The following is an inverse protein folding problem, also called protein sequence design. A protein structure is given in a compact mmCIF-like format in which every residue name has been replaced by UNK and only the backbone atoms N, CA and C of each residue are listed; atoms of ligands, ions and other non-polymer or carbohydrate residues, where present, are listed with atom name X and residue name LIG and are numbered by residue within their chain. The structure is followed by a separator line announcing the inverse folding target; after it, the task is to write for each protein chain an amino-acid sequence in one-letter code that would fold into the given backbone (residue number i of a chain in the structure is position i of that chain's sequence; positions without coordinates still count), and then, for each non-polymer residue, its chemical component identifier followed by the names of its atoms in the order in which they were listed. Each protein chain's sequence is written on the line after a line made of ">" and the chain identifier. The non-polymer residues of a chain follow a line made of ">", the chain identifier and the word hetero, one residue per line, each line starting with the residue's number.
data_IF_373714933316
#
_entry.id   IF_373714933316
#
_cell.length_a   1.000
_cell.length_b   1.000
_cell.length_c   1.000
_cell.angle_alpha   90.00
_cell.angle_beta   90.00
_cell.angle_gamma   90.00
#
_symmetry.space_group_name_H-M   'P 1'
#
loop_
_entity.id
_entity.type
_entity.pdbx_description
1 polymer ?
#
# COMPACT_ATOMS: atom_id res chain seq x y z
N UNK A 1 12.30 -22.52 -2.87
CA UNK A 1 11.59 -21.34 -3.49
C UNK A 1 13.06 -20.55 -3.91
N UNK A 2 13.96 -20.81 -4.81
CA UNK A 2 14.96 -20.65 -5.41
C UNK A 2 15.28 -19.78 -7.05
N UNK A 3 14.22 -18.94 -7.48
CA UNK A 3 14.30 -18.41 -8.67
C UNK A 3 14.15 -16.66 -8.26
N UNK A 4 14.94 -16.01 -7.94
CA UNK A 4 14.99 -14.79 -8.56
C UNK A 4 16.64 -14.44 -8.34
N UNK A 5 17.13 -14.77 -9.49
CA UNK A 5 18.53 -14.70 -9.96
C UNK A 5 18.76 -12.94 -9.65
N UNK A 6 19.95 -13.16 -9.24
CA UNK A 6 20.50 -11.63 -8.99
C UNK A 6 20.35 -10.88 -10.27
N UNK A 7 20.14 -10.17 -10.95
CA UNK A 7 19.67 -9.76 -12.18
C UNK A 7 20.65 -7.85 -11.86
N UNK A 8 21.17 -7.53 -12.53
CA UNK A 8 21.64 -5.91 -12.21
C UNK A 8 19.84 -5.15 -12.48
N UNK A 9 19.78 -4.16 -11.33
CA UNK A 9 18.86 -3.51 -11.61
C UNK A 9 18.65 -2.58 -12.61
N UNK A 10 18.11 -3.52 -13.68
CA UNK A 10 18.21 -2.93 -15.50
C UNK A 10 16.92 -1.43 -14.89
N UNK A 11 17.37 -0.71 -15.43
CA UNK A 11 16.95 0.77 -15.54
C UNK A 11 15.51 0.47 -16.29
N UNK A 12 15.12 -0.26 -17.24
CA UNK A 12 14.04 -1.27 -17.82
C UNK A 12 13.05 -1.56 -16.82
N UNK A 13 13.30 -1.68 -16.10
CA UNK A 13 12.53 -2.74 -15.01
C UNK A 13 12.06 -1.58 -13.83
N UNK A 14 12.76 -0.93 -13.82
CA UNK A 14 12.38 0.12 -12.98
C UNK A 14 11.52 1.45 -13.53
N UNK A 15 11.83 1.23 -15.04
CA UNK A 15 10.44 2.30 -15.48
C UNK A 15 9.00 1.06 -15.30
N UNK A 16 9.63 0.21 -16.08
CA UNK A 16 8.44 -0.55 -16.29
C UNK A 16 7.72 -0.53 -14.76
N UNK A 17 8.17 -0.93 -13.43
CA UNK A 17 7.87 -1.05 -12.09
C UNK A 17 6.97 0.50 -11.79
N UNK A 18 7.64 1.62 -12.39
CA UNK A 18 6.64 2.83 -12.29
C UNK A 18 5.53 2.82 -12.98
N UNK A 19 5.76 2.57 -14.28
CA UNK A 19 4.41 2.22 -15.21
C UNK A 19 3.02 1.41 -14.30
N UNK A 20 3.71 0.34 -14.25
CA UNK A 20 2.35 -0.46 -13.75
C UNK A 20 2.45 0.42 -12.11
N UNK A 21 3.00 0.92 -11.37
CA UNK A 21 2.45 1.29 -10.66
C UNK A 21 1.50 2.64 -10.44
N UNK A 22 1.59 3.32 -11.57
CA UNK A 22 1.03 4.36 -12.34
C UNK A 22 -0.23 3.56 -12.78
N UNK A 23 -0.73 2.79 -13.56
CA UNK A 23 -1.61 1.94 -13.69
C UNK A 23 -2.48 1.61 -12.40
N UNK A 24 -1.79 0.71 -11.75
CA UNK A 24 -2.46 0.53 -10.48
C UNK A 24 -3.29 1.48 -9.70
N UNK A 25 -2.83 2.80 -9.92
CA UNK A 25 -3.24 4.04 -9.39
C UNK A 25 -4.70 4.18 -10.08
N UNK A 26 -4.96 3.93 -11.37
CA UNK A 26 -5.92 4.21 -11.94
C UNK A 26 -6.95 2.78 -12.11
N UNK A 27 -6.34 2.24 -11.42
CA UNK A 27 -7.56 0.82 -10.99
C UNK A 27 -8.02 0.62 -9.74
N UNK A 28 -7.90 2.12 -8.84
CA UNK A 28 -8.19 2.51 -7.30
C UNK A 28 -7.32 1.60 -6.70
N UNK A 29 -6.09 1.14 -7.16
CA UNK A 29 -5.17 0.62 -6.62
C UNK A 29 -4.15 1.62 -5.58
N UNK A 30 -3.15 1.63 -4.75
CA UNK A 30 -2.54 2.47 -3.96
C UNK A 30 -0.95 2.08 -4.51
N UNK A 31 -0.93 2.26 -6.04
CA UNK A 31 0.35 2.59 -6.47
C UNK A 31 0.95 3.42 -6.17
N UNK A 32 0.71 4.55 -6.05
CA UNK A 32 1.93 5.64 -5.19
C UNK A 32 2.56 5.41 -4.30
N UNK A 33 2.14 5.24 -3.63
CA UNK A 33 2.90 4.56 -2.30
C UNK A 33 3.89 3.41 -2.27
N UNK A 34 3.82 2.45 -3.38
CA UNK A 34 5.05 1.56 -3.83
C UNK A 34 6.29 2.51 -4.51
N UNK A 35 5.88 3.68 -4.65
CA UNK A 35 7.17 4.61 -4.94
C UNK A 35 8.73 4.53 -4.08
N UNK A 36 8.18 4.26 -2.78
CA UNK A 36 9.25 3.80 -1.48
C UNK A 36 9.94 2.75 -1.94
N UNK A 37 9.54 1.86 -2.77
CA UNK A 37 10.57 0.64 -3.43
C UNK A 37 11.33 0.97 -4.25
N UNK A 38 10.89 2.06 -5.25
CA UNK A 38 11.68 2.63 -6.23
C UNK A 38 12.83 3.72 -5.55
N UNK A 39 12.79 4.24 -4.49
CA UNK A 39 12.88 5.12 -3.60
C UNK A 39 14.49 4.34 -2.66
N UNK A 40 14.15 2.36 -2.42
CA UNK A 40 14.90 2.39 -2.02
C UNK A 40 15.57 1.11 -2.76
N UNK A 41 15.56 1.30 -3.98
CA UNK A 41 16.62 0.71 -5.20
C UNK A 41 17.62 2.11 -5.34
N UNK A 42 17.29 3.41 -5.93
CA UNK A 42 18.37 4.09 -5.66
C UNK A 42 18.83 4.64 -4.45
N UNK A 43 18.36 4.42 -3.78
CA UNK A 43 19.11 4.49 -2.34
C UNK A 43 20.49 3.01 -2.18
N UNK A 44 19.69 2.18 -2.70
CA UNK A 44 21.04 0.50 -2.66
C UNK A 44 22.01 0.94 -3.70
N UNK A 45 21.97 1.60 -4.97
CA UNK A 45 22.51 1.50 -6.06
C UNK A 45 23.80 2.72 -5.48
N UNK A 46 23.10 3.95 -4.50
CA UNK A 46 23.58 5.06 -4.05
C UNK A 46 25.12 4.68 -2.60
N UNK A 47 24.39 4.04 -1.90
CA UNK A 47 25.12 3.59 -0.92
C UNK A 47 26.08 2.50 -1.68
N UNK A 48 25.30 1.59 -2.31
CA UNK A 48 26.69 0.26 -2.48
C UNK A 48 27.79 0.84 -4.65
N UNK A 49 28.95 -0.07 -4.02
CA UNK A 49 29.64 0.11 -5.23
C UNK A 49 29.82 -1.49 -5.48
N UNK A 50 29.92 -2.04 -6.63
CA UNK A 50 30.29 -3.10 -7.30
C UNK A 50 31.38 -3.16 -7.68
N UNK A 51 32.61 -3.72 -7.14
CA UNK A 51 34.17 -4.23 -7.44
C UNK A 51 34.29 -5.21 -8.01
N UNK A 52 34.83 -5.77 -9.49
CA UNK A 52 35.14 -6.89 -9.80
C UNK A 52 34.62 -8.33 -8.23
N UNK A 53 33.04 -8.26 -8.79
CA UNK A 53 32.23 -9.14 -8.07
C UNK A 53 31.92 -9.17 -6.80
N UNK A 54 32.74 -7.94 -5.63
CA UNK A 54 32.75 -8.24 -4.19
C UNK A 54 31.71 -6.56 -4.45
N UNK A 55 30.59 -6.74 -3.67
CA UNK A 55 29.85 -5.28 -3.52
C UNK A 55 30.28 -4.97 -1.67
N UNK A 56 30.60 -3.81 -1.97
CA UNK A 56 31.31 -2.92 -0.86
C UNK A 56 30.47 -1.86 -0.67
N UNK A 57 30.17 -1.44 0.86
CA UNK A 57 29.95 0.08 0.86
C UNK A 57 30.92 0.89 0.61
N UNK A 58 29.96 2.03 -0.01
CA UNK A 58 30.31 3.48 0.31
C UNK A 58 30.44 3.94 1.55
N UNK A 59 31.86 4.23 2.23
CA UNK A 59 31.83 4.94 3.45
C UNK A 59 31.50 6.08 3.42
N UNK A 60 30.71 6.84 4.49
CA UNK A 60 29.85 7.73 4.47
C UNK A 60 30.73 9.05 4.30
N UNK A 61 30.89 9.12 3.38
CA UNK A 61 31.45 10.83 3.38
C UNK A 61 30.83 11.40 2.17
N UNK A 62 31.28 12.96 2.05
CA UNK A 62 30.97 13.45 1.42
C UNK A 62 30.72 13.20 -0.25
N UNK A 63 31.34 12.37 -0.51
CA UNK A 63 30.94 11.80 -2.15
C UNK A 63 29.78 10.83 -2.11
N UNK A 64 29.32 10.05 -1.02
CA UNK A 64 27.76 9.52 -1.07
C UNK A 64 26.87 10.75 -1.11
N UNK A 65 26.55 11.89 -0.96
CA UNK A 65 25.93 12.78 -0.84
C UNK A 65 25.48 13.35 -2.27
N UNK A 66 27.19 13.54 -2.74
CA UNK A 66 26.67 14.03 -4.39
C UNK A 66 26.44 12.95 -5.10
N UNK A 67 26.53 11.84 -4.71
CA UNK A 67 26.09 10.70 -5.69
C UNK A 67 24.90 10.65 -5.80
N UNK A 68 24.18 11.13 -4.17
CA UNK A 68 22.61 10.87 -4.10
C UNK A 68 21.90 12.08 -5.06
N UNK A 69 22.62 12.96 -4.94
CA UNK A 69 22.05 14.03 -5.81
C UNK A 69 22.21 14.07 -6.83
N UNK A 70 23.33 13.22 -7.20
CA UNK A 70 22.70 12.69 -8.79
C UNK A 70 21.45 12.03 -9.51
N UNK A 71 21.17 11.52 -8.35
CA UNK A 71 20.07 10.27 -8.11
C UNK A 71 18.81 10.91 -8.48
N UNK A 72 18.80 12.54 -7.82
CA UNK A 72 17.43 12.78 -7.36
C UNK A 72 17.05 13.40 -9.16
N UNK A 73 17.35 14.25 -9.87
CA UNK A 73 16.73 14.13 -11.35
C UNK A 73 15.87 12.36 -11.98
N UNK A 74 16.74 11.56 -11.75
CA UNK A 74 15.94 10.32 -12.00
C UNK A 74 14.88 9.85 -10.74
N UNK A 75 14.87 10.05 -9.67
CA UNK A 75 13.90 10.04 -8.64
C UNK A 75 12.57 11.29 -9.46
N UNK A 76 13.20 12.36 -9.42
CA UNK A 76 11.64 12.87 -9.98
C UNK A 76 10.99 12.63 -11.18
N UNK A 77 11.90 11.85 -12.16
CA UNK A 77 11.53 11.65 -13.25
C UNK A 77 10.36 10.38 -12.96
N UNK A 78 10.60 9.19 -12.10
CA UNK A 78 9.75 8.31 -11.54
C UNK A 78 8.69 8.69 -11.24
N UNK A 79 8.55 9.74 -10.29
CA UNK A 79 7.97 10.64 -9.87
C UNK A 79 6.37 11.33 -10.55
N UNK A 80 7.37 11.66 -11.87
CA UNK A 80 6.63 12.31 -12.82
C UNK A 80 5.93 11.36 -13.87
N UNK A 81 6.21 10.11 -13.71
CA UNK A 81 5.54 8.98 -14.27
C UNK A 81 4.47 8.78 -13.62
N UNK A 82 4.49 8.30 -12.07
CA UNK A 82 3.27 8.31 -11.13
C UNK A 82 2.28 9.41 -11.07
N UNK A 83 2.76 10.50 -11.00
CA UNK A 83 2.04 11.53 -10.68
C UNK A 83 1.39 12.11 -11.82
N UNK A 84 1.77 11.29 -13.02
CA UNK A 84 0.91 11.75 -14.69
C UNK A 84 -0.90 11.47 -14.41
N UNK A 85 -1.54 9.82 -14.67
CA UNK A 85 -2.28 9.64 -14.07
C UNK A 85 -2.79 10.33 -13.11
N UNK A 86 -2.26 10.50 -11.81
CA UNK A 86 -3.49 11.36 -10.65
C UNK A 86 -3.91 12.66 -10.56
N UNK A 87 -2.56 13.49 -11.16
CA UNK A 87 -3.57 14.90 -12.47
C UNK A 87 -4.39 14.92 -13.44
N UNK A 88 -4.07 13.94 -14.47
CA UNK A 88 -5.36 13.40 -15.02
C UNK A 88 -6.48 13.71 -14.65
N UNK A 89 -5.86 12.93 -13.82
CA UNK A 89 -7.84 12.28 -13.38
C UNK A 89 -8.23 13.23 -11.78
N UNK A 90 -7.46 13.95 -11.34
CA UNK A 90 -7.60 15.32 -10.77
C UNK A 90 -8.49 16.31 -11.57
N UNK A 91 -7.58 16.53 -12.15
CA UNK A 91 -8.84 17.95 -13.66
C UNK A 91 -9.84 17.55 -13.97
N UNK A 92 -9.93 16.15 -14.17
CA UNK A 92 -11.69 15.90 -14.66
C UNK A 92 -12.57 15.72 -13.64
N UNK A 93 -11.89 15.32 -12.18
CA UNK A 93 -12.97 15.35 -11.45
C UNK A 93 -13.22 17.37 -10.89
N UNK A 94 -12.17 17.98 -10.94
CA UNK A 94 -12.33 19.25 -10.72
C UNK A 94 -12.91 20.15 -11.69
N UNK A 95 -12.75 19.96 -13.23
CA UNK A 95 -14.38 20.23 -14.09
C UNK A 95 -15.63 19.75 -13.83
N UNK A 96 -15.59 18.67 -13.76
CA UNK A 96 -17.08 18.06 -13.01
C UNK A 96 -17.49 18.41 -11.73
N UNK A 97 -16.68 18.96 -10.98
CA UNK A 97 -17.40 19.22 -9.71
C UNK A 97 -17.25 21.14 -9.40
N UNK A 98 -16.28 21.30 -10.18
CA UNK A 98 -15.93 22.85 -9.63
C UNK A 98 -16.63 23.59 -11.23
N UNK A 99 -16.28 23.46 -12.55
CA UNK A 99 -16.67 24.14 -13.09
C UNK A 99 -18.17 23.80 -13.62
N UNK A 100 -18.76 22.61 -13.88
CA UNK A 100 -20.06 22.25 -14.38
C UNK A 100 -21.08 22.83 -13.18
N UNK A 101 -21.88 23.32 -14.14
CA UNK A 101 -23.28 23.45 -13.44
C UNK A 101 -24.27 22.40 -13.41
N UNK A 102 -24.64 21.95 -12.65
CA UNK A 102 -25.24 20.82 -12.17
C UNK A 102 -26.82 21.06 -12.05
N UNK A 103 -27.09 21.22 -13.44
CA UNK A 103 -28.57 21.27 -14.29
C UNK A 103 -29.04 19.46 -13.77
N UNK A 104 -29.67 19.22 -12.72
CA UNK A 104 -30.10 17.96 -11.92
C UNK A 104 -31.93 18.69 -12.29
N UNK A 105 -32.34 18.50 -13.39
CA UNK A 105 -33.79 18.27 -13.48
C UNK A 105 -34.70 17.05 -12.29
N UNK A 106 -33.95 16.50 -11.81
CA UNK A 106 -35.00 15.20 -11.24
C UNK A 106 -35.07 15.58 -9.69
N UNK A 107 -36.58 15.75 -9.59
CA UNK A 107 -37.17 16.50 -8.15
C UNK A 107 -36.39 15.53 -7.02
N UNK A 108 -36.94 14.47 -7.80
CA UNK A 108 -36.31 13.30 -6.50
C UNK A 108 -34.92 13.07 -5.73
N UNK A 109 -33.51 13.63 -6.95
CA UNK A 109 -32.33 13.57 -6.15
C UNK A 109 -32.65 14.89 -5.58
N UNK A 110 -33.13 16.37 -5.71
CA UNK A 110 -33.03 17.51 -5.12
C UNK A 110 -33.70 17.41 -3.73
N UNK A 111 -34.97 16.79 -3.12
CA UNK A 111 -35.32 16.10 -2.36
C UNK A 111 -34.32 15.69 -1.33
N UNK A 112 -34.17 14.62 -1.82
CA UNK A 112 -32.59 13.79 -1.30
C UNK A 112 -31.53 14.30 -0.54
N UNK A 113 -31.23 15.45 -1.59
CA UNK A 113 -30.17 16.06 -1.64
C UNK A 113 -30.30 17.39 -0.21
N UNK A 114 -31.88 17.40 0.18
CA UNK A 114 -32.02 18.49 0.99
C UNK A 114 -32.15 17.82 2.13
N UNK A 115 -32.47 16.82 2.07
CA UNK A 115 -33.10 16.03 3.27
C UNK A 115 -31.87 15.54 3.89
N UNK A 116 -31.08 14.96 3.41
CA UNK A 116 -29.59 14.41 4.09
C UNK A 116 -28.25 15.64 3.61
N UNK A 117 -28.56 16.25 3.43
CA UNK A 117 -27.26 17.12 3.64
C UNK A 117 -26.45 17.35 2.81
N UNK A 118 -26.63 16.46 1.15
CA UNK A 118 -25.45 16.01 0.74
C UNK A 118 -24.71 16.98 -0.19
N UNK A 119 -23.79 17.36 -0.68
CA UNK A 119 -23.16 18.40 -1.65
C UNK A 119 -22.83 18.27 -2.88
N UNK A 120 -23.67 18.74 -3.76
CA UNK A 120 -23.91 18.50 -4.76
C UNK A 120 -22.73 18.76 -6.13
N UNK A 121 -22.39 19.01 -7.02
CA UNK A 121 -21.33 19.62 -8.54
C UNK A 121 -21.96 20.80 -8.23
N UNK A 122 -20.87 21.78 -8.61
CA UNK A 122 -21.45 23.49 -8.83
C UNK A 122 -21.61 24.26 -7.59
N UNK A 123 -21.88 23.19 -6.72
CA UNK A 123 -22.36 24.32 -5.05
C UNK A 123 -20.73 24.42 -4.39
N UNK A 124 -20.11 25.40 -4.93
CA UNK A 124 -18.92 25.78 -5.01
C UNK A 124 -18.79 26.38 -3.54
N UNK A 125 -19.79 27.23 -2.45
CA UNK A 125 -19.25 27.40 -1.63
C UNK A 125 -19.40 26.59 -0.47
N UNK A 126 -20.13 25.27 -0.64
CA UNK A 126 -19.91 23.79 -0.21
C UNK A 126 -18.74 23.25 -0.08
N UNK A 127 -18.33 23.38 -1.08
CA UNK A 127 -16.93 22.72 -1.99
C UNK A 127 -15.61 23.32 -1.91
N UNK A 128 -15.18 23.41 -0.38
CA UNK A 128 -14.11 24.23 0.33
C UNK A 128 -12.66 23.88 -0.84
N UNK A 129 -12.55 22.63 -1.49
CA UNK A 129 -11.57 22.42 -2.06
C UNK A 129 -11.43 22.81 -3.84
N UNK A 130 -12.82 23.47 -3.89
CA UNK A 130 -13.05 24.15 -5.51
C UNK A 130 -12.88 26.21 -5.33
N UNK A 131 -12.40 26.36 -4.19
CA UNK A 131 -11.86 27.77 -3.75
C UNK A 131 -10.69 28.36 -3.59
N UNK A 132 -10.41 29.05 -4.45
CA UNK A 132 -9.16 29.58 -5.25
C UNK A 132 -8.29 30.24 -3.92
N UNK A 133 -9.01 30.22 -3.11
CA UNK A 133 -8.87 31.54 -1.71
C UNK A 133 -8.50 30.28 -0.67
N UNK A 134 -8.55 29.24 -0.65
CA UNK A 134 -8.41 27.90 0.68
C UNK A 134 -6.85 27.67 0.21
N UNK A 135 -6.20 27.62 1.64
CA UNK A 135 -4.75 27.37 1.71
C UNK A 135 -4.57 26.15 1.00
N UNK A 136 -5.47 25.02 1.00
CA UNK A 136 -5.78 23.75 0.13
C UNK A 136 -5.40 23.91 -1.33
N UNK A 137 -5.61 24.48 -2.22
CA UNK A 137 -6.10 24.89 -3.27
C UNK A 137 -4.60 25.80 -4.14
N UNK A 138 -4.41 26.35 -3.14
CA UNK A 138 -2.78 27.46 -3.16
C UNK A 138 -1.76 26.25 -3.61
N UNK A 139 -1.33 26.64 -5.29
CA UNK A 139 -0.48 25.55 -5.74
C UNK A 139 0.86 25.49 -4.87
N UNK A 140 0.84 24.98 -4.12
CA UNK A 140 2.14 24.41 -3.14
C UNK A 140 2.59 23.12 -3.94
N UNK A 141 3.76 22.58 -3.53
CA UNK A 141 4.09 20.92 -3.45
C UNK A 141 3.54 19.93 -3.69
N UNK A 142 2.70 20.49 -2.43
CA UNK A 142 2.09 19.22 -1.93
C UNK A 142 1.14 18.71 -2.87
N UNK A 143 0.18 19.60 -3.50
CA UNK A 143 -0.48 20.02 -4.16
C UNK A 143 -0.97 19.19 -5.87
N UNK A 144 0.81 19.23 -5.68
CA UNK A 144 1.44 18.09 -7.16
C UNK A 144 1.41 16.81 -6.76
N UNK A 145 1.86 16.40 -5.48
CA UNK A 145 1.39 15.20 -5.12
C UNK A 145 0.16 14.76 -4.69
N UNK A 146 -0.88 15.43 -4.26
CA UNK A 146 -1.99 15.23 -3.69
C UNK A 146 -3.61 16.24 -4.21
N UNK A 147 -3.86 15.22 -4.79
CA UNK A 147 -5.42 16.25 -5.23
C UNK A 147 -5.97 16.69 -4.60
N UNK A 148 -6.33 18.78 -4.51
CA UNK A 148 -6.94 19.04 -3.72
C UNK A 148 -8.33 19.00 -3.26
N UNK A 149 -9.35 18.12 -3.61
CA UNK A 149 -10.44 17.70 -2.82
C UNK A 149 -9.93 16.55 -1.65
N UNK A 150 -9.06 15.83 -1.95
CA UNK A 150 -8.46 14.50 -1.28
C UNK A 150 -8.65 14.76 0.32
N UNK A 151 -7.94 15.98 0.80
CA UNK A 151 -7.43 16.24 1.92
C UNK A 151 -8.57 16.84 2.51
N UNK A 152 -9.30 17.81 1.87
CA UNK A 152 -10.70 18.14 2.23
C UNK A 152 -12.26 17.48 2.40
N UNK A 153 -11.69 16.17 1.61
CA UNK A 153 -13.05 15.23 1.88
C UNK A 153 -12.28 14.12 2.97
N UNK A 154 -11.33 14.07 3.13
CA UNK A 154 -10.98 13.26 4.50
C UNK A 154 -11.38 13.85 5.58
N UNK A 155 -11.26 15.03 5.64
CA UNK A 155 -11.18 16.04 6.89
C UNK A 155 -12.68 15.80 7.45
N UNK A 156 -13.44 16.69 6.25
CA UNK A 156 -14.81 16.64 6.57
C UNK A 156 -15.64 15.25 6.85
N UNK A 157 -15.72 14.04 6.30
CA UNK A 157 -16.36 13.14 6.01
C UNK A 157 -15.41 11.77 7.74
N UNK A 158 -14.15 11.60 7.12
CA UNK A 158 -13.47 11.04 8.26
C UNK A 158 -12.92 11.80 9.31
N UNK A 159 -12.22 12.56 9.38
CA UNK A 159 -11.94 13.49 10.88
C UNK A 159 -10.17 12.88 10.62
N UNK A 160 -9.67 12.97 9.44
CA UNK A 160 -8.21 12.24 9.98
C UNK A 160 -7.15 13.56 11.20
N UNK A 161 -6.45 12.56 11.20
CA UNK A 161 -5.44 13.75 12.16
C UNK A 161 -4.75 12.41 13.15
N UNK A 162 -3.88 12.63 13.90
CA UNK A 162 -3.16 11.88 15.27
C UNK A 162 -3.89 11.51 15.93
N UNK A 163 -4.35 10.28 16.52
CA UNK A 163 -5.57 9.43 16.92
C UNK A 163 -6.57 10.34 17.02
N UNK A 164 -7.39 10.74 16.24
CA UNK A 164 -8.32 11.30 15.61
C UNK A 164 -9.75 10.27 15.82
N UNK A 165 -9.32 9.49 14.83
CA UNK A 165 -10.33 8.03 14.71
C UNK A 165 -10.27 7.17 15.82
N UNK A 166 -10.04 7.25 16.81
CA UNK A 166 -10.16 6.21 18.11
C UNK A 166 -11.50 7.16 18.58
N UNK A 167 -12.50 6.09 18.51
CA UNK A 167 -13.62 6.22 19.50
C UNK A 167 -14.04 4.91 19.26
N UNK A 168 -14.74 4.86 21.02
CA UNK A 168 -15.11 3.64 21.36
C UNK A 168 -16.36 2.90 20.20
N UNK A 169 -17.16 3.57 20.15
CA UNK A 169 -17.82 3.09 18.54
C UNK A 169 -17.36 1.93 17.09
N UNK A 170 -15.88 2.63 16.85
CA UNK A 170 -14.99 2.11 15.80
C UNK A 170 -14.31 1.00 15.98
N UNK A 171 -14.31 0.24 17.64
CA UNK A 171 -13.62 -0.60 18.03
C UNK A 171 -13.84 -1.80 17.12
N UNK A 172 -15.24 -2.44 17.11
CA UNK A 172 -15.37 -3.73 16.10
C UNK A 172 -14.81 -3.18 14.59
N UNK A 173 -13.93 -2.41 14.28
CA UNK A 173 -13.03 -2.03 12.93
C UNK A 173 -11.82 -2.50 13.31
N UNK A 174 -11.37 -2.30 14.70
CA UNK A 174 -10.03 -2.56 15.06
C UNK A 174 -10.15 -3.99 15.22
N UNK A 175 -11.08 -4.33 15.52
CA UNK A 175 -10.84 -6.17 16.00
C UNK A 175 -10.81 -6.72 14.46
N UNK A 176 -11.31 -6.59 13.75
CA UNK A 176 -11.42 -6.87 11.90
C UNK A 176 -9.84 -6.45 11.30
N UNK A 177 -9.23 -5.24 11.74
CA UNK A 177 -7.93 -5.48 11.78
C UNK A 177 -7.25 -6.22 12.10
N UNK A 178 -7.08 -6.40 13.30
CA UNK A 178 -6.34 -6.72 14.28
C UNK A 178 -5.47 -8.19 13.84
N UNK A 179 -5.91 -9.10 12.90
CA UNK A 179 -4.81 -10.27 12.42
C UNK A 179 -4.08 -9.82 11.51
N UNK A 180 -4.66 -9.23 10.51
CA UNK A 180 -3.87 -8.28 9.18
C UNK A 180 -2.22 -7.49 10.50
N UNK A 181 -3.15 -6.44 10.89
CA UNK A 181 -1.94 -5.62 11.96
C UNK A 181 -0.86 -6.99 12.94
N UNK A 182 -1.57 -8.27 13.15
CA UNK A 182 -0.68 -8.86 14.09
C UNK A 182 -0.03 -9.77 13.35
N UNK A 183 -0.20 -10.17 12.08
CA UNK A 183 0.50 -11.00 10.80
C UNK A 183 2.09 -9.89 10.31
N UNK A 184 1.81 -8.43 10.13
CA UNK A 184 3.01 -7.83 10.10
C UNK A 184 4.12 -7.50 11.38
N UNK A 185 3.14 -7.84 12.18
CA UNK A 185 4.31 -7.42 13.92
C UNK A 185 4.76 -9.15 13.90
N UNK A 186 4.25 -10.09 13.48
CA UNK A 186 4.66 -11.52 13.95
C UNK A 186 5.87 -11.25 12.77
N UNK A 187 5.69 -11.18 11.55
CA UNK A 187 6.41 -11.12 10.15
C UNK A 187 7.78 -10.90 10.44
N UNK A 188 7.69 -9.43 10.95
CA UNK A 188 8.78 -8.15 11.78
C UNK A 188 9.67 -9.08 12.21
N UNK A 189 8.87 -9.52 13.39
CA UNK A 189 9.73 -9.89 14.41
C UNK A 189 10.54 -11.55 14.36
N UNK A 190 9.81 -12.30 13.61
CA UNK A 190 10.24 -13.51 12.89
C UNK A 190 12.02 -13.04 12.02
N UNK A 191 11.46 -11.67 11.49
CA UNK A 191 12.59 -11.34 10.37
C UNK A 191 13.51 -10.85 11.37
N UNK A 192 13.21 -10.09 12.33
CA UNK A 192 14.55 -9.53 13.53
C UNK A 192 15.08 -10.94 13.68
N UNK A 193 14.71 -11.88 14.38
CA UNK A 193 15.22 -12.84 14.76
C UNK A 193 16.38 -13.69 13.89
N UNK A 194 15.54 -13.60 12.07
CA UNK A 194 16.19 -13.92 11.48
C UNK A 194 17.13 -13.44 11.00
N UNK A 195 17.69 -12.36 11.13
CA UNK A 195 18.35 -11.27 10.95
C UNK A 195 19.96 -11.66 12.07
N UNK A 196 19.63 -11.61 13.58
CA UNK A 196 20.16 -11.76 14.64
C UNK A 196 20.82 -13.14 14.61
N UNK A 197 19.87 -14.16 14.02
CA UNK A 197 20.45 -15.62 14.01
C UNK A 197 21.37 -15.73 13.07
N UNK A 198 21.00 -14.89 12.15
CA UNK A 198 22.55 -14.77 10.85
C UNK A 198 23.83 -14.17 11.00
N UNK A 199 24.66 -15.59 11.15
CA UNK A 199 25.85 -15.31 10.50
C UNK A 199 26.86 -14.75 9.77
N UNK A 200 25.83 -14.38 8.47
CA UNK A 200 26.87 -13.10 7.72
C UNK A 200 27.16 -11.47 8.26
N UNK A 201 28.07 -11.06 7.93
CA UNK A 201 27.92 -9.93 8.34
C UNK A 201 26.86 -8.79 7.91
N UNK A 202 26.54 -8.24 8.96
CA UNK A 202 24.72 -7.52 8.50
C UNK A 202 25.12 -6.55 7.45
N UNK A 203 26.34 -6.08 6.77
CA UNK A 203 26.23 -5.63 5.55
C UNK A 203 25.87 -6.14 4.18
N UNK A 204 26.06 -7.77 4.32
CA UNK A 204 25.57 -9.03 3.21
C UNK A 204 24.25 -9.46 3.25
N UNK A 205 23.51 -9.23 4.61
CA UNK A 205 22.00 -9.36 5.03
C UNK A 205 21.59 -8.29 4.02
N UNK A 206 21.76 -7.02 4.49
CA UNK A 206 20.95 -5.65 3.79
C UNK A 206 21.45 -5.23 2.42
N UNK A 207 22.43 -6.26 1.99
CA UNK A 207 22.74 -5.96 0.44
C UNK A 207 22.26 -7.37 -0.21
N UNK A 208 21.55 -8.10 0.58
CA UNK A 208 20.87 -9.43 -0.01
C UNK A 208 19.45 -8.71 -0.89
N UNK A 209 19.27 -8.78 -1.65
CA UNK A 209 18.01 -8.52 -2.53
C UNK A 209 16.53 -9.34 -2.08
N UNK A 210 16.98 -10.29 -2.00
CA UNK A 210 16.21 -11.52 -1.46
C UNK A 210 15.35 -11.46 -0.72
N UNK A 211 16.01 -10.95 0.86
CA UNK A 211 15.64 -10.08 1.78
C UNK A 211 14.41 -9.73 2.25
N UNK A 212 13.60 -9.85 2.95
CA UNK A 212 12.17 -8.74 3.21
C UNK A 212 12.10 -7.69 3.54
N UNK A 213 13.03 -7.40 3.88
CA UNK A 213 13.45 -5.64 4.54
C UNK A 213 12.93 -5.27 4.08
N UNK A 214 13.02 -4.56 3.13
CA UNK A 214 12.03 -3.14 2.04
C UNK A 214 10.97 -3.37 2.10
N UNK A 215 10.40 -4.82 2.18
CA UNK A 215 8.63 -4.97 2.44
C UNK A 215 8.66 -4.34 3.68
N UNK A 216 9.13 -5.29 4.37
CA UNK A 216 9.28 -5.43 6.59
C UNK A 216 8.58 -3.85 6.39
N UNK A 217 9.85 -2.82 6.35
CA UNK A 217 9.91 -0.95 6.66
C UNK A 217 8.77 -0.60 6.04
N UNK A 218 8.38 -0.88 4.80
CA UNK A 218 7.44 -0.25 3.80
C UNK A 218 6.25 -0.73 5.23
N UNK A 219 5.92 -1.94 5.06
CA UNK A 219 4.80 -2.49 5.92
C UNK A 219 4.60 -1.71 7.26
N UNK A 220 5.56 -1.62 8.08
CA UNK A 220 5.37 -1.23 9.27
C UNK A 220 4.88 0.58 9.05
N UNK A 221 5.68 0.86 7.96
CA UNK A 221 5.23 2.44 7.71
C UNK A 221 3.62 2.62 7.66
N UNK A 222 3.74 1.76 6.80
CA UNK A 222 1.40 1.99 6.37
C UNK A 222 0.88 1.47 7.92
N UNK A 223 1.35 0.57 8.23
CA UNK A 223 0.54 -0.11 9.68
C UNK A 223 0.34 1.60 11.04
N UNK A 224 1.75 1.70 11.32
CA UNK A 224 2.12 2.68 11.62
C UNK A 224 0.74 3.99 11.01
N UNK A 225 1.24 4.35 9.91
CA UNK A 225 -0.07 5.44 9.77
C UNK A 225 -1.24 5.32 9.74
N UNK A 226 -1.50 4.17 9.04
CA UNK A 226 -2.87 3.23 9.47
C UNK A 226 -3.41 2.98 10.85
N UNK A 227 -2.81 2.50 11.68
CA UNK A 227 -2.99 3.02 13.53
C UNK A 227 -3.16 4.32 14.29
N UNK A 228 -2.58 5.45 12.96
CA UNK A 228 -2.20 6.47 14.36
C UNK A 228 -2.96 7.69 13.32
N UNK A 229 -2.55 7.81 12.13
CA UNK A 229 -3.22 8.87 11.47
C UNK A 229 -4.31 8.66 9.86
N UNK A 230 -4.03 7.53 9.67
CA UNK A 230 -5.42 7.24 8.52
C UNK A 230 -6.41 6.19 9.48
N UNK A 231 -7.47 6.43 8.66
CA UNK A 231 -8.54 4.84 9.07
C UNK A 231 -7.91 3.86 9.56
N UNK A 232 -8.45 3.33 10.26
CA UNK A 232 -8.00 1.70 10.55
C UNK A 232 -8.65 0.54 9.47
N UNK A 233 -10.23 1.19 8.76
CA UNK A 233 -11.13 0.61 7.48
C UNK A 233 -9.75 0.75 6.67
N UNK A 234 -9.25 1.63 5.97
CA UNK A 234 -8.41 2.26 4.94
C UNK A 234 -7.19 1.14 4.73
N UNK A 235 -6.82 1.29 6.13
CA UNK A 235 -5.68 0.51 6.62
C UNK A 235 -5.21 -0.84 6.14
N UNK A 236 -6.20 -1.83 6.20
CA UNK A 236 -6.13 -3.11 5.63
C UNK A 236 -5.95 -3.03 4.53
N UNK A 237 -6.76 -2.42 3.50
CA UNK A 237 -6.94 -2.37 2.53
C UNK A 237 -5.44 -1.80 1.52
N UNK A 238 -5.58 -0.49 2.45
CA UNK A 238 -3.63 -0.13 2.23
C UNK A 238 -2.37 -1.06 2.02
N UNK A 239 -2.43 -1.78 3.27
CA UNK A 239 -1.32 -2.95 3.63
C UNK A 239 -1.20 -3.66 2.71
N UNK A 240 -2.96 -4.27 1.80
CA UNK A 240 -2.58 -5.61 1.15
C UNK A 240 -2.69 -5.39 -0.12
N UNK A 241 -2.86 -3.72 -0.65
CA UNK A 241 -2.47 -3.89 -2.03
C UNK A 241 -1.00 -2.87 -2.42
N UNK A 242 -0.39 -2.21 -1.19
CA UNK A 242 1.23 -1.48 -1.33
C UNK A 242 2.06 -2.46 -1.01
N UNK A 243 2.13 -3.42 -0.17
CA UNK A 243 3.14 -4.38 -0.10
C UNK A 243 2.77 -6.22 0.03
N UNK A 244 3.99 -6.65 -0.83
CA UNK A 244 3.73 -7.82 -0.63
C UNK A 244 4.21 -8.33 0.43
N UNK A 245 4.69 -7.96 1.57
CA UNK A 245 5.17 -8.49 2.87
C UNK A 245 4.43 -9.25 3.58
N UNK A 246 2.68 -8.78 3.87
CA UNK A 246 2.11 -9.59 4.21
C UNK A 246 2.00 -11.19 3.79
N UNK A 247 1.70 -11.03 2.52
CA UNK A 247 1.96 -12.67 1.80
C UNK A 247 3.25 -13.62 1.90
N UNK A 248 4.03 -12.80 1.75
CA UNK A 248 5.43 -13.42 2.28
C UNK A 248 5.41 -14.24 3.52
N UNK A 249 4.89 -13.13 4.59
CA UNK A 249 4.69 -13.85 5.95
C UNK A 249 3.67 -15.02 6.04
N UNK A 250 2.58 -15.16 5.09
CA UNK A 250 1.60 -15.72 5.67
C UNK A 250 2.76 -16.69 5.12
N UNK A 251 2.56 -16.91 3.78
CA UNK A 251 3.12 -18.07 2.92
C UNK A 251 4.25 -19.34 3.60
N UNK A 252 5.25 -18.41 4.45
CA UNK A 252 6.06 -18.61 5.60
C UNK A 252 5.39 -19.34 6.81
N UNK A 253 4.64 -18.85 7.35
CA UNK A 253 3.66 -19.33 8.50
C UNK A 253 3.30 -20.83 7.73
N UNK A 254 2.60 -19.98 6.60
CA UNK A 254 1.60 -21.59 5.96
C UNK A 254 2.67 -22.86 5.93
N UNK A 255 3.78 -22.49 5.31
CA UNK A 255 4.88 -23.83 4.61
C UNK A 255 5.42 -24.17 6.01
N UNK A 256 5.83 -23.05 6.76
CA UNK A 256 6.40 -23.91 8.33
C UNK A 256 5.41 -24.61 9.08
N UNK A 257 4.27 -24.55 8.79
CA UNK A 257 3.31 -25.17 9.60
C UNK A 257 2.76 -26.38 8.61
N UNK A 258 2.98 -26.60 7.64
CA UNK A 258 2.60 -27.71 6.34
C UNK A 258 3.48 -28.80 6.32
N UNK A 259 4.86 -29.21 7.40
CA UNK A 259 5.81 -30.05 7.18
C UNK A 259 5.53 -31.45 6.53
N UNK A 260 4.20 -31.82 6.58
CA UNK A 260 4.16 -33.12 5.99
C UNK A 260 3.79 -33.34 4.75
N UNK A 261 3.41 -32.76 3.85
CA UNK A 261 3.81 -32.34 2.23
C UNK A 261 4.98 -32.28 2.46
N UNK A 262 5.24 -33.85 1.57
CA UNK A 262 7.34 -33.83 0.86
C UNK A 262 7.04 -34.06 -0.21
N UNK A 263 6.05 -34.88 -0.54
CA UNK A 263 5.79 -35.08 -2.10
C UNK A 263 4.64 -34.36 -3.27
N UNK A 264 5.37 -33.86 -4.76
CA UNK A 264 3.85 -33.36 -5.11
C UNK A 264 2.50 -33.50 -4.93
N UNK A 265 2.90 -34.73 -4.99
CA UNK A 265 1.81 -35.60 -5.19
C UNK A 265 0.76 -35.46 -3.88
N UNK A 266 0.85 -35.27 -3.10
CA UNK A 266 0.30 -35.01 -2.05
C UNK A 266 -0.14 -33.37 -2.11
N UNK A 267 -0.13 -32.55 -2.83
CA UNK A 267 -0.49 -31.46 -2.97
C UNK A 267 -1.87 -31.37 -4.15
N UNK A 268 -2.01 -32.73 -4.32
CA UNK A 268 -3.19 -32.71 -5.19
C UNK A 268 -4.45 -33.23 -4.82
N UNK A 269 -3.86 -34.20 -3.83
CA UNK A 269 -5.71 -34.50 -2.81
C UNK A 269 -5.82 -33.50 -1.94
N UNK A 270 -7.28 -33.09 -1.91
CA UNK A 270 -8.26 -33.11 -2.96
C UNK A 270 -7.70 -32.59 -4.22
N UNK A 271 -8.43 -32.51 -5.13
CA UNK A 271 -8.55 -31.97 -6.57
C UNK A 271 -9.18 -30.42 -6.11
N UNK A 272 -9.89 -30.03 -5.51
CA UNK A 272 -10.18 -28.73 -4.76
C UNK A 272 -9.16 -27.95 -3.81
N UNK A 273 -8.34 -27.43 -4.17
CA UNK A 273 -7.78 -26.78 -3.34
C UNK A 273 -7.03 -26.92 -2.09
N UNK A 274 -6.16 -28.32 -2.56
CA UNK A 274 -5.77 -29.37 -1.62
C UNK A 274 -4.65 -29.20 -0.35
N UNK A 275 -4.56 -27.74 -0.81
CA UNK A 275 -3.33 -26.92 0.16
C UNK A 275 -4.13 -26.67 1.25
N UNK A 276 -5.47 -26.16 1.17
CA UNK A 276 -5.89 -25.24 1.81
C UNK A 276 -7.05 -26.17 3.06
N UNK A 277 -7.59 -27.46 2.27
CA UNK A 277 -8.17 -28.25 2.79
C UNK A 277 -7.35 -29.37 3.93
N UNK A 278 -6.14 -29.39 3.77
CA UNK A 278 -5.49 -29.77 4.70
C UNK A 278 -4.49 -29.14 5.21
N UNK A 279 -4.50 -27.86 5.13
CA UNK A 279 -4.02 -26.62 6.55
C UNK A 279 -5.44 -26.47 7.37
N UNK A 280 -6.44 -26.39 6.64
CA UNK A 280 -7.47 -26.09 7.22
C UNK A 280 -7.56 -27.39 9.27
N UNK A 281 -7.63 -28.91 8.44
CA UNK A 281 -7.82 -29.63 9.10
C UNK A 281 -7.00 -30.17 10.24
N UNK A 282 -5.36 -29.04 10.23
CA UNK A 282 -4.71 -29.83 10.94
C UNK A 282 -4.42 -29.39 12.62
N UNK A 283 -5.02 -28.03 12.53
CA UNK A 283 -5.41 -27.49 14.11
C UNK A 283 -6.53 -26.24 13.93
N UNK A 284 -7.22 -26.05 14.98
CA UNK A 284 -8.40 -24.83 14.74
C UNK A 284 -7.75 -23.44 14.65
N UNK A 285 -6.64 -22.75 15.10
CA UNK A 285 -6.47 -21.91 14.86
C UNK A 285 -6.08 -21.70 12.92
N UNK A 286 -5.57 -22.57 12.27
CA UNK A 286 -5.64 -22.85 10.95
C UNK A 286 -6.88 -22.62 10.55
N UNK A 287 -7.92 -22.90 10.71
CA UNK A 287 -9.24 -22.94 9.96
C UNK A 287 -9.87 -22.12 10.55
N UNK A 288 -9.44 -20.98 11.17
CA UNK A 288 -9.54 -19.56 11.81
C UNK A 288 -9.11 -18.87 10.95
N UNK A 289 -8.09 -19.02 10.73
CA UNK A 289 -7.42 -17.74 10.01
C UNK A 289 -7.97 -18.22 8.45
N UNK A 290 -8.26 -19.63 8.10
CA UNK A 290 -8.30 -19.57 6.82
C UNK A 290 -10.15 -19.41 6.32
N UNK A 291 -10.63 -19.12 7.87
CA UNK A 291 -12.14 -18.89 7.93
C UNK A 291 -12.11 -17.18 7.23
N UNK A 292 -11.48 -16.40 8.07
CA UNK A 292 -11.04 -14.85 7.91
C UNK A 292 -10.66 -14.93 6.48
N UNK A 293 -9.49 -15.32 5.83
CA UNK A 293 -9.38 -15.03 4.56
C UNK A 293 -10.83 -15.00 3.32
N UNK A 294 -11.22 -16.40 3.56
CA UNK A 294 -12.08 -16.69 2.38
C UNK A 294 -13.14 -15.71 2.82
N UNK A 295 -13.15 -15.34 4.35
CA UNK A 295 -15.05 -14.60 4.58
C UNK A 295 -14.54 -13.15 3.68
N UNK A 296 -12.71 -12.60 4.39
CA UNK A 296 -12.78 -11.42 3.75
C UNK A 296 -13.05 -11.29 1.93
N UNK A 297 -12.61 -11.90 1.49
CA UNK A 297 -12.32 -12.69 0.16
C UNK A 297 -14.15 -12.44 -0.65
N UNK A 298 -14.76 -13.15 0.30
CA UNK A 298 -16.53 -13.10 0.06
C UNK A 298 -17.20 -12.54 -0.12
N UNK A 299 -17.19 -11.66 1.11
CA UNK A 299 -17.50 -10.83 1.67
C UNK A 299 -17.24 -9.32 1.14
N UNK A 300 -16.13 -9.41 0.96
CA UNK A 300 -14.96 -7.81 0.25
C UNK A 300 -15.68 -8.13 -0.98
N UNK A 301 -15.49 -8.85 -1.84
CA UNK A 301 -16.32 -9.39 -3.37
C UNK A 301 -17.53 -9.14 -3.44
N UNK A 302 -18.66 -9.39 -2.60
CA UNK A 302 -19.78 -9.07 -2.84
C UNK A 302 -20.63 -8.15 -2.24
N UNK A 303 -19.70 -7.12 -1.25
CA UNK A 303 -19.73 -5.61 -1.01
C UNK A 303 -19.28 -4.82 -1.71
N UNK A 304 -18.23 -4.93 -2.35
CA UNK A 304 -17.61 -4.24 -3.30
C UNK A 304 -18.70 -4.26 -4.54
N UNK A 305 -19.27 -5.00 -5.27
CA UNK A 305 -19.89 -4.78 -6.32
C UNK A 305 -21.20 -4.03 -5.59
N UNK A 306 -21.64 -4.19 -4.69
CA UNK A 306 -22.83 -3.32 -4.00
C UNK A 306 -22.39 -1.78 -3.66
N UNK A 307 -21.07 -1.24 -4.01
CA UNK A 307 -21.01 0.11 -3.36
C UNK A 307 -20.72 0.26 -1.99
N UNK A 308 -20.65 -0.88 -0.97
CA UNK A 308 -20.76 -0.61 0.17
C UNK A 308 -19.07 -0.46 0.47
N UNK A 309 -18.85 0.27 1.43
CA UNK A 309 -17.96 0.87 1.85
C UNK A 309 -16.15 -0.41 2.51
N UNK A 310 -16.74 -1.37 2.70
CA UNK A 310 -16.31 -3.15 3.09
C UNK A 310 -15.29 -2.96 1.67
N UNK A 311 -14.29 -2.71 1.37
CA UNK A 311 -12.53 -3.19 0.70
C UNK A 311 -11.58 -2.22 1.82
#
# INVERSE_FOLDING_TARGET
>A
MYILEQQPLNRINQICSAVIFSFAFMTRANGFLNIGYIGFALLIETVMKKHKGRTTYVAIDGTLIIKAIHKIPLMLFYLFILILPLRIFSYVIEEKYCHSVSNFTNPWILEYGKNESVVFPGMIKNLTWCNTNDEFYRPNLISLFMPPYYGAIQQKYWTVGFMQYWKFRKIPLFVIASPTLGFIFYGVYNLFIDILTDKRMINHVLTDRRHPIPYAIHSLFLAFCGIFIYNVEVSIRLIYSSSPFIYITLARLMSRQTPKIKVPDDLLEPFTLPFLFNYACVKPLRFLMLVYFLGYFTMGTLMHVNWLPFN
#
